data_IF_029930596856
#
_entry.id   IF_029930596856
#
_cell.length_a   1.000
_cell.length_b   1.000
_cell.length_c   1.000
_cell.angle_alpha   90.00
_cell.angle_beta   90.00
_cell.angle_gamma   90.00
#
_symmetry.space_group_name_H-M   'P 1'
#
loop_
_entity.id
_entity.type
_entity.pdbx_description
1 polymer ?
#
# COMPACT_ATOMS: atom_id res chain seq x y z
N UNK A 1 -18.20 -0.32 -34.26
CA UNK A 1 -17.06 0.20 -33.32
C UNK A 1 -17.41 2.13 -33.73
N UNK A 2 -17.71 2.89 -34.80
CA UNK A 2 -17.68 3.76 -35.01
C UNK A 2 -18.94 4.61 -34.11
N UNK A 3 -20.26 3.06 -33.92
CA UNK A 3 -21.43 4.06 -33.17
C UNK A 3 -21.18 4.03 -31.16
N UNK A 4 -20.48 3.04 -31.29
CA UNK A 4 -19.75 2.71 -29.56
C UNK A 4 -18.90 4.00 -29.55
N UNK A 5 -18.16 4.85 -30.77
CA UNK A 5 -17.34 5.75 -30.21
C UNK A 5 -17.99 6.91 -30.31
N UNK A 6 -19.27 7.42 -30.75
CA UNK A 6 -20.19 8.21 -31.13
C UNK A 6 -21.08 8.32 -29.69
N UNK A 7 -21.44 6.85 -29.38
CA UNK A 7 -22.41 7.34 -28.10
C UNK A 7 -21.43 7.10 -26.83
N UNK A 8 -20.45 6.83 -26.89
CA UNK A 8 -19.29 7.17 -26.07
C UNK A 8 -19.18 8.74 -25.51
N UNK A 9 -18.71 9.21 -27.18
CA UNK A 9 -18.40 10.64 -26.84
C UNK A 9 -19.89 11.68 -26.37
N UNK A 10 -21.50 10.99 -27.35
CA UNK A 10 -22.68 11.64 -26.30
C UNK A 10 -22.91 11.50 -25.28
N UNK A 11 -22.49 10.43 -24.69
CA UNK A 11 -22.71 10.18 -23.02
C UNK A 11 -21.73 10.65 -22.18
N UNK A 12 -20.52 11.33 -22.77
CA UNK A 12 -18.98 12.03 -22.05
C UNK A 12 -19.85 13.64 -22.01
N UNK A 13 -20.25 14.21 -23.19
CA UNK A 13 -20.94 15.36 -23.09
C UNK A 13 -22.16 15.87 -22.65
N UNK A 14 -23.10 14.95 -22.36
CA UNK A 14 -24.38 15.26 -22.19
C UNK A 14 -24.09 14.95 -20.29
N UNK A 15 -23.88 13.70 -20.04
CA UNK A 15 -23.31 12.95 -18.92
C UNK A 15 -22.12 13.44 -17.86
N UNK A 16 -21.13 14.07 -18.52
CA UNK A 16 -19.31 14.24 -18.03
C UNK A 16 -19.64 15.26 -16.82
N UNK A 17 -20.55 15.96 -16.56
CA UNK A 17 -20.85 16.81 -15.63
C UNK A 17 -21.17 16.49 -14.32
N UNK A 18 -22.15 15.36 -14.99
CA UNK A 18 -23.18 14.45 -13.60
C UNK A 18 -21.81 13.43 -13.09
N UNK A 19 -21.28 12.69 -14.17
CA UNK A 19 -20.18 11.95 -13.54
C UNK A 19 -18.97 12.34 -12.81
N UNK A 20 -18.69 13.72 -13.28
CA UNK A 20 -17.35 14.87 -12.40
C UNK A 20 -18.16 15.15 -11.31
N UNK A 21 -19.12 15.46 -11.07
CA UNK A 21 -20.17 16.17 -9.84
C UNK A 21 -20.47 14.38 -8.42
N UNK A 22 -20.46 13.62 -9.40
CA UNK A 22 -20.64 12.09 -8.87
C UNK A 22 -19.28 11.04 -8.40
N UNK A 23 -18.00 11.76 -9.16
CA UNK A 23 -16.93 11.66 -8.74
C UNK A 23 -16.47 12.29 -7.91
N UNK A 24 -16.54 13.26 -7.58
CA UNK A 24 -16.30 13.93 -6.80
C UNK A 24 -16.28 13.85 -4.93
N UNK A 25 -18.35 14.01 -5.51
CA UNK A 25 -18.92 13.45 -4.49
C UNK A 25 -18.15 12.18 -3.68
N UNK A 26 -18.81 11.11 -4.62
CA UNK A 26 -17.71 9.56 -3.87
C UNK A 26 -16.50 10.23 -3.77
N UNK A 27 -15.67 10.93 -3.83
CA UNK A 27 -14.17 11.05 -3.52
C UNK A 27 -14.00 11.98 -2.17
N UNK A 28 -15.04 12.46 -2.01
CA UNK A 28 -15.60 13.44 -0.74
C UNK A 28 -16.18 12.18 0.43
N UNK A 29 -16.72 11.34 -0.17
CA UNK A 29 -17.64 10.31 0.95
C UNK A 29 -16.72 9.54 0.91
N UNK A 30 -16.02 8.74 0.38
CA UNK A 30 -14.07 8.17 0.31
C UNK A 30 -13.82 8.81 1.10
N UNK A 31 -13.22 9.69 1.39
CA UNK A 31 -12.39 10.27 2.20
C UNK A 31 -12.61 10.31 3.45
N UNK A 32 -14.34 10.95 3.54
CA UNK A 32 -14.50 10.83 4.45
C UNK A 32 -14.64 9.24 5.71
N UNK A 33 -15.38 8.36 4.76
CA UNK A 33 -15.54 7.15 5.16
C UNK A 33 -13.85 6.51 5.75
N UNK A 34 -12.63 6.77 5.13
CA UNK A 34 -10.89 6.03 4.87
C UNK A 34 -10.80 6.99 6.57
N UNK A 35 -11.49 8.09 6.51
CA UNK A 35 -10.84 8.72 8.25
C UNK A 35 -11.53 8.51 9.36
N UNK A 36 -12.59 7.31 9.31
CA UNK A 36 -13.38 6.59 10.21
C UNK A 36 -12.14 5.36 10.56
N UNK A 37 -12.37 5.12 12.18
CA UNK A 37 -11.72 3.84 12.93
C UNK A 37 -12.10 2.88 12.10
N UNK A 38 -13.18 2.53 11.77
CA UNK A 38 -13.55 1.15 11.40
C UNK A 38 -13.33 1.42 9.76
N UNK A 39 -13.16 2.20 8.95
CA UNK A 39 -12.45 2.50 7.83
C UNK A 39 -11.06 2.24 7.46
N UNK A 40 -10.22 2.80 8.76
CA UNK A 40 -8.97 2.84 8.38
C UNK A 40 -8.44 1.60 8.09
N UNK A 41 -8.94 0.42 9.66
CA UNK A 41 -9.16 -1.08 9.95
C UNK A 41 -8.99 -1.68 8.87
N UNK A 42 -10.14 -1.37 8.26
CA UNK A 42 -10.57 -2.52 7.16
C UNK A 42 -9.29 -2.20 5.73
N UNK A 43 -9.26 -1.25 5.27
CA UNK A 43 -8.35 -0.69 4.18
C UNK A 43 -6.85 -1.21 4.82
N UNK A 44 -6.48 -0.43 5.77
CA UNK A 44 -5.00 -1.08 5.87
C UNK A 44 -4.79 -2.88 6.22
N UNK A 45 -5.97 -2.99 6.77
CA UNK A 45 -5.89 -4.72 6.88
C UNK A 45 -6.36 -5.17 5.22
N UNK A 46 -7.02 -4.57 4.64
CA UNK A 46 -7.08 -5.20 3.00
C UNK A 46 -5.73 -4.32 2.13
N UNK A 47 -4.74 -3.42 2.31
CA UNK A 47 -3.43 -3.12 1.73
C UNK A 47 -2.54 -3.66 2.47
N UNK A 48 -2.57 -4.81 3.18
CA UNK A 48 -1.92 -5.76 3.99
C UNK A 48 -2.25 -6.96 3.41
N UNK A 49 -3.29 -7.45 2.70
CA UNK A 49 -3.28 -8.49 1.75
C UNK A 49 -3.74 -8.55 0.27
N UNK A 50 -3.74 -7.60 -0.03
CA UNK A 50 -3.91 -7.19 -1.69
C UNK A 50 -2.37 -7.97 -2.36
N UNK A 51 -2.62 -8.76 -2.92
CA UNK A 51 -1.31 -9.15 -3.81
C UNK A 51 -0.15 -8.26 -4.26
N UNK A 52 -0.70 -7.47 -5.02
CA UNK A 52 0.19 -6.30 -5.71
C UNK A 52 1.01 -5.52 -4.93
N UNK A 53 0.36 -4.76 -3.96
CA UNK A 53 1.06 -3.72 -3.38
C UNK A 53 1.05 -4.34 -1.46
N UNK A 54 0.78 -5.63 -1.05
CA UNK A 54 0.89 -5.78 0.43
C UNK A 54 2.90 -5.56 0.67
N UNK A 55 3.14 -6.51 -0.30
CA UNK A 55 4.81 -6.61 -0.05
C UNK A 55 5.38 -5.05 0.19
N UNK A 56 4.96 -3.88 -0.71
CA UNK A 56 5.52 -2.62 -0.55
C UNK A 56 5.22 -2.32 0.25
N UNK A 57 3.61 -2.28 1.36
CA UNK A 57 3.21 -1.81 2.45
C UNK A 57 3.62 -2.14 3.22
N UNK A 58 4.06 -3.51 3.55
CA UNK A 58 4.29 -4.31 4.63
C UNK A 58 5.60 -3.91 5.12
N UNK A 59 6.57 -3.70 3.72
CA UNK A 59 7.80 -3.72 4.03
C UNK A 59 8.39 -2.54 4.48
N UNK A 60 7.64 -1.59 3.50
CA UNK A 60 7.83 0.20 4.12
C UNK A 60 7.40 0.59 5.43
N UNK A 61 6.30 -0.18 6.43
CA UNK A 61 5.61 0.06 7.57
C UNK A 61 7.05 -0.74 8.65
N UNK A 62 7.44 -1.98 7.90
CA UNK A 62 8.77 -2.36 8.92
C UNK A 62 9.97 -1.78 9.03
N UNK A 63 10.25 -1.44 8.20
CA UNK A 63 11.28 -0.58 7.61
C UNK A 63 10.90 0.99 8.22
N UNK A 64 10.52 1.31 8.44
CA UNK A 64 9.59 2.58 8.85
C UNK A 64 9.77 2.72 10.41
N UNK A 65 8.80 1.52 10.74
CA UNK A 65 8.88 1.28 12.61
C UNK A 65 10.43 1.20 13.17
N UNK A 66 11.17 0.12 12.10
CA UNK A 66 12.62 -0.73 12.47
C UNK A 66 13.78 0.88 12.65
N UNK A 67 13.41 1.98 11.46
CA UNK A 67 14.47 2.89 11.58
C UNK A 67 14.28 4.10 13.13
N UNK A 68 12.52 4.29 13.05
CA UNK A 68 11.98 5.08 14.19
C UNK A 68 12.63 4.89 15.16
N UNK A 69 12.21 3.20 15.80
CA UNK A 69 12.42 2.61 17.09
C UNK A 69 14.15 2.65 17.19
N UNK A 70 14.59 2.12 16.64
CA UNK A 70 16.46 2.21 16.72
C UNK A 70 16.87 4.00 16.77
N UNK A 71 16.32 4.92 15.97
CA UNK A 71 16.24 6.20 16.61
C UNK A 71 16.02 6.70 17.77
N UNK A 72 14.96 6.63 17.91
CA UNK A 72 14.59 6.73 19.88
C UNK A 72 15.13 5.99 20.92
N UNK A 73 15.66 4.54 20.62
CA UNK A 73 16.73 4.48 21.54
C UNK A 73 18.26 4.76 21.47
N UNK A 74 19.13 4.86 20.39
CA UNK A 74 19.95 5.32 20.24
C UNK A 74 19.95 7.01 21.19
N UNK A 75 18.68 7.77 20.76
CA UNK A 75 18.65 8.87 21.39
C UNK A 75 18.35 8.55 22.90
N UNK A 76 18.50 7.49 23.91
CA UNK A 76 18.05 7.33 24.83
C UNK A 76 16.79 7.34 25.20
N UNK A 77 16.38 7.33 24.41
CA UNK A 77 14.40 7.44 24.99
C UNK A 77 13.76 5.73 25.39
N UNK A 78 13.32 5.99 26.76
CA UNK A 78 12.65 4.78 26.71
C UNK A 78 11.99 3.98 25.92
N UNK A 79 12.49 2.65 25.95
CA UNK A 79 11.72 1.45 25.57
C UNK A 79 9.81 1.64 25.40
N UNK A 80 9.43 1.93 26.40
CA UNK A 80 8.06 1.82 26.23
C UNK A 80 7.56 2.94 25.79
N UNK A 81 8.43 4.34 25.74
CA UNK A 81 8.07 5.45 25.44
C UNK A 81 8.46 5.46 23.77
N UNK A 82 9.46 5.15 23.20
CA UNK A 82 9.71 4.64 22.05
C UNK A 82 8.60 3.97 21.17
N UNK A 83 8.17 2.38 22.03
CA UNK A 83 6.87 1.38 21.23
C UNK A 83 5.61 2.71 21.60
N UNK A 84 5.44 3.79 22.54
CA UNK A 84 4.09 4.51 21.89
C UNK A 84 4.49 5.52 20.65
N UNK A 85 5.94 6.24 20.99
CA UNK A 85 5.71 6.83 19.65
C UNK A 85 5.47 6.41 18.14
N UNK A 86 6.37 4.87 18.45
CA UNK A 86 6.22 4.29 17.12
C UNK A 86 5.11 4.01 16.93
N UNK A 87 3.56 3.66 17.83
CA UNK A 87 2.08 3.37 17.79
C UNK A 87 1.67 4.53 17.10
N UNK A 88 1.81 5.77 17.79
CA UNK A 88 0.93 7.40 17.22
C UNK A 88 1.56 7.64 15.86
N UNK A 89 2.67 7.19 15.41
CA UNK A 89 3.42 7.08 14.25
C UNK A 89 3.20 6.71 13.12
N UNK A 90 2.81 5.40 13.66
CA UNK A 90 2.55 4.19 12.51
C UNK A 90 0.84 4.10 11.70
N UNK A 91 1.32 4.38 10.28
CA UNK A 91 0.49 4.92 9.30
C UNK A 91 -0.39 3.66 8.96
N UNK A 92 0.01 2.87 9.76
CA UNK A 92 -1.38 1.53 10.00
C UNK A 92 -1.86 0.63 11.00
N UNK A 93 -2.97 1.09 11.04
CA UNK A 93 -3.90 0.65 12.40
C UNK A 93 -3.66 -0.67 12.98
N UNK A 94 -3.61 -1.85 11.99
CA UNK A 94 -3.06 -2.91 12.41
C UNK A 94 -1.86 -3.51 13.24
N UNK A 95 -0.84 -2.77 12.38
CA UNK A 95 0.34 -2.55 13.09
C UNK A 95 0.43 -2.08 14.58
N UNK A 96 -0.08 -0.44 14.46
CA UNK A 96 -0.25 0.26 15.40
C UNK A 96 -1.05 -0.49 16.71
N UNK A 97 -2.24 -1.06 16.42
CA UNK A 97 -3.18 -2.24 17.89
C UNK A 97 -2.05 -3.08 18.29
N UNK A 98 -1.17 -4.16 17.22
CA UNK A 98 -0.08 -5.16 17.96
C UNK A 98 0.83 -4.52 18.22
N UNK A 99 1.67 -3.49 17.79
CA UNK A 99 2.60 -2.37 19.41
C UNK A 99 1.87 -1.52 20.38
N UNK A 100 0.32 -1.71 20.53
CA UNK A 100 -0.33 -0.56 21.89
C UNK A 100 -0.27 -2.17 22.63
N UNK A 101 -0.48 -3.67 22.33
CA UNK A 101 -0.56 -5.07 22.74
C UNK A 101 1.02 -5.22 23.22
N UNK A 102 1.78 -5.28 22.62
CA UNK A 102 3.02 -5.39 22.30
C UNK A 102 3.44 -4.43 24.04
N UNK A 103 3.04 -3.22 23.11
CA UNK A 103 3.90 -2.00 25.25
C UNK A 103 3.04 -2.61 26.10
N UNK A 104 1.70 -2.90 26.15
CA UNK A 104 1.30 -3.23 27.34
C UNK A 104 1.69 -4.48 28.38
N UNK A 105 2.08 -5.63 27.58
CA UNK A 105 2.73 -6.52 28.00
C UNK A 105 3.94 -6.42 28.65
N UNK A 106 5.04 -5.46 27.57
CA UNK A 106 6.54 -5.30 28.35
C UNK A 106 6.24 -4.38 29.46
N UNK A 107 5.20 -3.62 29.53
CA UNK A 107 5.11 -3.08 31.05
C UNK A 107 5.20 -4.28 32.20
N UNK A 108 4.60 -5.34 32.08
CA UNK A 108 4.60 -6.37 32.62
C UNK A 108 5.94 -7.27 33.14
N UNK A 109 6.88 -6.63 32.53
CA UNK A 109 8.18 -7.42 32.36
C UNK A 109 8.46 -8.58 31.32
N UNK A 110 7.59 -8.25 30.52
CA UNK A 110 8.14 -9.25 29.05
C UNK A 110 9.01 -8.28 28.21
N UNK A 111 9.65 -9.49 27.45
CA UNK A 111 10.08 -8.88 26.22
C UNK A 111 9.35 -8.56 25.22
N UNK A 112 10.03 -7.46 24.66
CA UNK A 112 9.25 -6.92 23.38
C UNK A 112 9.45 -8.17 22.18
N UNK A 113 10.25 -8.92 21.96
CA UNK A 113 10.17 -9.86 20.87
C UNK A 113 9.10 -10.36 21.43
N UNK A 114 8.29 -10.94 21.96
CA UNK A 114 7.47 -12.16 22.40
C UNK A 114 5.92 -11.35 22.18
N UNK A 115 5.42 -10.62 22.99
CA UNK A 115 4.55 -9.89 22.22
C UNK A 115 4.33 -9.63 21.12
N UNK A 116 4.87 -9.33 20.52
CA UNK A 116 5.00 -8.98 18.81
C UNK A 116 5.03 -10.20 17.55
N UNK A 117 5.76 -10.70 18.26
CA UNK A 117 5.53 -12.47 17.71
C UNK A 117 4.44 -13.10 17.71
N UNK A 118 3.88 -12.88 19.10
CA UNK A 118 2.49 -13.16 19.08
C UNK A 118 1.31 -12.93 18.69
N UNK A 119 1.68 -11.44 17.78
CA UNK A 119 0.08 -10.79 17.62
C UNK A 119 0.24 -11.57 16.34
N UNK A 120 1.62 -11.97 15.50
CA UNK A 120 1.11 -12.62 14.06
C UNK A 120 1.26 -11.40 13.09
N UNK A 121 1.44 -10.20 13.38
CA UNK A 121 1.34 -9.26 12.41
C UNK A 121 2.75 -8.85 11.85
N UNK A 122 3.79 -9.25 12.67
CA UNK A 122 5.40 -9.39 12.27
C UNK A 122 5.50 -10.20 11.90
N UNK A 123 6.48 -10.30 10.57
CA UNK A 123 7.53 -11.60 10.06
C UNK A 123 8.16 -12.14 11.13
N UNK A 124 8.58 -13.44 10.79
CA UNK A 124 8.81 -14.11 12.25
C UNK A 124 10.37 -13.97 12.52
N UNK A 125 10.70 -13.45 10.78
CA UNK A 125 12.24 -12.77 10.65
C UNK A 125 12.49 -11.71 11.33
N UNK A 126 11.67 -11.11 11.05
CA UNK A 126 11.47 -10.09 12.29
C UNK A 126 11.81 -9.77 13.79
N UNK A 127 10.99 -10.63 14.00
CA UNK A 127 10.83 -10.94 15.59
C UNK A 127 11.89 -11.60 15.98
N UNK A 128 11.98 -12.85 15.51
CA UNK A 128 13.32 -13.19 15.71
C UNK A 128 14.96 -12.66 15.90
N UNK A 129 15.16 -11.70 14.93
CA UNK A 129 15.85 -10.81 14.66
C UNK A 129 15.71 -9.65 15.78
N UNK A 130 14.49 -9.58 16.22
CA UNK A 130 14.83 -8.46 17.51
C UNK A 130 14.79 -9.09 18.41
N UNK A 131 14.49 -10.30 18.67
CA UNK A 131 14.92 -11.37 20.22
C UNK A 131 16.39 -11.28 20.63
N UNK A 132 17.28 -11.66 19.01
CA UNK A 132 18.49 -11.61 19.23
C UNK A 132 18.95 -10.62 19.62
N UNK A 133 18.69 -8.93 19.22
CA UNK A 133 19.05 -7.79 19.35
C UNK A 133 18.99 -7.63 21.33
N UNK A 134 17.91 -8.38 21.75
CA UNK A 134 17.02 -8.01 22.74
C UNK A 134 18.08 -9.20 24.02
N UNK A 135 18.02 -10.16 23.69
CA UNK A 135 19.20 -10.98 24.59
C UNK A 135 20.51 -10.76 24.62
N UNK A 136 21.18 -9.97 23.54
CA UNK A 136 22.55 -9.56 23.22
C UNK A 136 22.73 -8.12 24.15
N UNK A 137 21.64 -7.41 24.20
CA UNK A 137 21.49 -6.34 25.19
C UNK A 137 21.84 -4.71 23.79
N UNK A 138 21.52 -5.34 22.81
CA UNK A 138 22.24 -4.40 21.52
C UNK A 138 20.96 -4.23 20.29
N UNK A 139 18.97 -3.61 20.83
CA UNK A 139 18.69 -3.29 20.62
C UNK A 139 18.52 -2.25 18.99
N UNK A 140 19.97 -1.76 18.97
CA UNK A 140 19.46 -0.09 18.13
C UNK A 140 20.85 -1.01 16.67
N UNK A 141 21.48 -2.31 17.03
CA UNK A 141 22.40 -2.58 16.17
C UNK A 141 20.98 -3.69 14.94
N UNK A 142 20.35 -4.48 15.87
CA UNK A 142 19.26 -5.36 15.67
C UNK A 142 18.53 -4.81 14.88
N UNK A 143 18.10 -3.96 15.13
CA UNK A 143 16.72 -2.59 14.51
C UNK A 143 17.42 -1.78 13.15
N UNK A 144 18.40 -1.35 13.06
CA UNK A 144 19.08 -1.68 11.71
C UNK A 144 19.20 -2.40 10.83
N UNK A 145 19.48 -3.49 11.30
CA UNK A 145 19.60 -4.82 10.45
C UNK A 145 18.12 -4.82 9.87
N UNK A 146 17.13 -5.28 10.64
CA UNK A 146 15.87 -5.19 10.31
C UNK A 146 15.42 -3.86 9.74
N UNK A 147 15.58 -2.42 9.77
CA UNK A 147 15.20 -1.42 8.91
C UNK A 147 15.93 -1.89 7.41
N UNK A 148 17.60 -1.97 7.79
CA UNK A 148 17.52 -2.16 6.23
C UNK A 148 17.35 -3.00 5.23
N UNK A 149 16.83 -4.46 5.92
CA UNK A 149 16.30 -5.75 5.18
C UNK A 149 15.10 -5.29 4.23
N UNK A 150 13.93 -4.83 5.27
CA UNK A 150 12.48 -4.41 5.07
C UNK A 150 12.85 -3.36 4.00
N UNK A 151 14.28 -2.29 3.82
CA UNK A 151 14.27 -1.21 3.12
C UNK A 151 14.50 -1.59 1.53
N UNK A 152 15.48 -2.57 1.89
CA UNK A 152 15.62 -3.50 0.36
C UNK A 152 14.57 -4.27 -0.43
N UNK A 153 13.43 -5.21 0.68
CA UNK A 153 12.52 -5.80 0.32
C UNK A 153 11.43 -5.15 -0.39
N UNK A 154 11.36 -3.76 0.28
CA UNK A 154 10.21 -2.17 -0.35
C UNK A 154 10.50 -2.42 -1.36
N UNK A 155 12.13 -2.17 -2.16
CA UNK A 155 12.47 -1.34 -3.23
C UNK A 155 12.75 -2.33 -3.90
N UNK A 156 12.42 -3.74 -3.89
CA UNK A 156 12.78 -4.42 -4.65
C UNK A 156 11.24 -4.70 -5.30
N UNK A 157 10.30 -4.86 -4.61
CA UNK A 157 8.77 -5.37 -5.04
C UNK A 157 8.42 -3.93 -5.52
N UNK A 158 8.79 -2.59 -5.29
CA UNK A 158 8.34 -1.43 -6.21
C UNK A 158 8.99 -1.76 -7.76
N UNK A 159 10.26 -2.12 -7.58
CA UNK A 159 10.92 -2.64 -9.07
C UNK A 159 10.30 -3.53 -9.53
N UNK A 160 9.75 -4.74 -9.21
CA UNK A 160 8.93 -5.71 -9.72
C UNK A 160 7.33 -5.34 -10.11
N UNK A 161 6.85 -4.25 -9.38
CA UNK A 161 5.33 -3.97 -9.58
C UNK A 161 5.44 -2.73 -11.03
N UNK A 162 6.46 -1.81 -10.64
CA UNK A 162 6.97 -1.15 -11.98
C UNK A 162 7.10 -1.81 -13.15
N UNK A 163 7.95 -2.94 -12.97
CA UNK A 163 8.13 -4.35 -14.17
C UNK A 163 7.10 -5.02 -14.57
N UNK A 164 6.00 -4.57 -13.90
CA UNK A 164 5.00 -5.48 -14.31
C UNK A 164 3.98 -4.71 -15.03
N UNK A 165 4.10 -3.34 -14.91
CA UNK A 165 3.00 -1.85 -15.72
C UNK A 165 3.40 -2.38 -17.57
N UNK A 166 5.09 -2.24 -17.38
CA UNK A 166 5.34 -1.90 -18.77
C UNK A 166 4.45 -3.00 -19.86
N UNK A 167 5.08 -4.09 -19.74
CA UNK A 167 3.83 -5.22 -20.59
C UNK A 167 2.01 -4.62 -20.53
N UNK A 168 1.73 -4.13 -19.54
CA UNK A 168 0.47 -3.95 -19.18
C UNK A 168 -0.10 -2.64 -20.46
N UNK A 169 0.89 -1.49 -19.71
CA UNK A 169 0.33 -0.26 -20.53
C UNK A 169 0.73 -0.35 -22.01
N UNK A 170 1.54 -1.19 -22.75
CA UNK A 170 1.81 -1.82 -24.33
C UNK A 170 0.97 -1.96 -24.41
N UNK A 171 -0.06 -3.58 -24.26
CA UNK A 171 -0.74 -4.06 -24.41
C UNK A 171 -2.17 -2.90 -24.37
N UNK A 172 -2.47 -2.03 -23.50
CA UNK A 172 -3.39 -1.36 -23.24
C UNK A 172 -3.49 -0.38 -24.66
N UNK A 173 -2.39 0.35 -24.92
CA UNK A 173 -1.93 1.51 -25.84
C UNK A 173 -2.38 0.45 -27.29
N UNK A 174 -1.80 -0.60 -27.56
CA UNK A 174 -2.26 -1.54 -28.49
C UNK A 174 -3.61 -1.42 -28.51
N UNK A 175 -3.86 -1.61 -27.87
CA UNK A 175 -5.40 -2.22 -27.98
C UNK A 175 -5.95 -0.61 -28.32
N UNK A 176 -5.86 0.59 -27.60
CA UNK A 176 -6.64 1.51 -28.16
C UNK A 176 -5.98 1.52 -29.93
N UNK A 177 -5.08 1.98 -30.10
CA UNK A 177 -4.41 2.34 -31.49
C UNK A 177 -5.28 1.06 -32.40
N UNK A 178 -4.92 -0.14 -32.02
CA UNK A 178 -5.89 -1.15 -32.90
C UNK A 178 -7.52 -0.95 -33.33
N UNK A 179 -7.89 -0.52 -31.90
CA UNK A 179 -9.30 -0.15 -32.02
C UNK A 179 -9.68 0.89 -32.68
N UNK A 180 -8.92 2.34 -32.57
CA UNK A 180 -9.11 3.21 -33.85
C UNK A 180 -8.78 3.11 -34.87
N UNK A 181 -7.91 2.01 -35.57
CA UNK A 181 -7.40 1.85 -36.91
C UNK A 181 -8.55 0.36 -37.18
N UNK A 182 -9.35 0.01 -36.94
CA UNK A 182 -10.40 -1.09 -36.95
C UNK A 182 -11.30 -0.10 -37.36
N UNK A 183 -11.64 1.03 -36.66
CA UNK A 183 -12.79 2.10 -36.70
C UNK A 183 -12.61 2.68 -38.08
N UNK A 184 -11.50 3.26 -38.06
CA UNK A 184 -11.28 3.91 -39.46
C UNK A 184 -11.75 3.21 -40.74
N UNK A 185 -11.24 1.51 -40.69
CA UNK A 185 -11.26 0.97 -42.10
C UNK A 185 -12.62 0.69 -42.21
N UNK A 186 -13.01 0.57 -40.76
CA UNK A 186 -15.01 0.34 -41.10
C UNK A 186 -15.25 1.89 -41.60
N UNK A 187 -15.30 2.63 -41.38
CA UNK A 187 -15.35 3.71 -41.92
C UNK A 187 -15.81 4.03 -43.48
N UNK A 188 -14.15 3.70 -43.84
CA UNK A 188 -13.82 4.04 -45.48
C UNK A 188 -14.72 2.73 -45.79
N UNK A 189 -14.68 1.56 -45.36
CA UNK A 189 -15.41 0.78 -46.05
C UNK A 189 -17.04 1.40 -46.44
N UNK A 190 -17.38 1.69 -45.50
CA UNK A 190 -19.01 2.28 -45.44
C UNK A 190 -19.36 2.94 -46.43
N UNK A 191 -18.41 3.39 -46.18
CA UNK A 191 -17.99 5.17 -47.60
C UNK A 191 -18.12 4.72 -48.83
N UNK A 192 -17.28 3.19 -48.96
CA UNK A 192 -16.98 3.05 -50.47
C UNK A 192 -18.10 2.08 -50.91
N UNK A 193 -18.84 1.52 -49.95
CA UNK A 193 -20.52 0.67 -50.30
C UNK A 193 -21.31 1.61 -50.54
N UNK A 194 -21.34 2.74 -50.14
CA UNK A 194 -22.67 3.59 -50.35
C UNK A 194 -22.45 4.19 -51.48
N UNK A 195 -21.43 4.35 -52.42
CA UNK A 195 -20.63 4.98 -53.60
C UNK A 195 -20.59 3.78 -55.19
N UNK A 196 -21.28 2.83 -54.39
CA UNK A 196 -21.50 1.64 -55.80
C UNK A 196 -22.92 0.79 -55.77
#
# INVERSE_FOLDING_TARGET
PTLILIGMSDALIHYGWLMAIGAVGFALWFRKWKKTESGMRKIDGWKLKAPLIKGIVAAGAYSSLAYTLKTLLVNGVNVLQALKICEETCNNAVIGDALRTARQRVTDGTTISGPLASSGVFPRMMTDMLAVGEQAGDMPASLEHIGKRYQKDMDRNITTFTNALEPILIVLIAGVVGFVAIAILMAVFKVSSSLG
#
